data_IF_271430538179
#
_entry.id   IF_271430538179
#
_cell.length_a   1.000
_cell.length_b   1.000
_cell.length_c   1.000
_cell.angle_alpha   90.00
_cell.angle_beta   90.00
_cell.angle_gamma   90.00
#
_symmetry.space_group_name_H-M   'P 1'
#
loop_
_entity.id
_entity.type
_entity.pdbx_description
1 polymer ?
#
# COMPACT_ATOMS: atom_id res chain seq x y z
N UNK A 1 -22.23 8.16 -12.98
CA UNK A 1 -22.37 7.05 -12.25
C UNK A 1 -21.27 6.34 -13.25
N UNK A 2 -20.72 5.53 -12.96
CA UNK A 2 -19.73 4.40 -13.48
C UNK A 2 -20.63 3.73 -14.22
N UNK A 3 -20.66 3.65 -15.34
CA UNK A 3 -21.54 2.69 -16.19
C UNK A 3 -21.09 1.02 -16.82
N UNK A 4 -21.46 -0.08 -16.98
CA UNK A 4 -20.88 -1.55 -17.16
C UNK A 4 -19.65 -1.34 -18.41
N UNK A 5 -20.09 -0.19 -19.19
CA UNK A 5 -19.09 0.30 -20.54
C UNK A 5 -18.18 0.79 -20.08
N UNK A 6 -18.02 1.90 -18.78
CA UNK A 6 -16.70 2.51 -18.61
C UNK A 6 -16.18 2.02 -17.88
N UNK A 7 -16.35 0.52 -16.82
CA UNK A 7 -15.76 0.08 -15.72
C UNK A 7 -13.91 0.12 -16.62
N UNK A 8 -13.72 -0.93 -17.57
CA UNK A 8 -12.69 -1.07 -17.77
C UNK A 8 -11.67 0.35 -17.73
N UNK A 9 -12.18 1.04 -18.27
CA UNK A 9 -11.75 2.37 -18.86
C UNK A 9 -11.06 3.12 -16.97
N UNK A 10 -12.37 3.04 -16.35
CA UNK A 10 -12.21 3.66 -14.78
C UNK A 10 -10.92 2.82 -14.36
N UNK A 11 -10.16 1.33 -14.70
CA UNK A 11 -9.16 0.56 -13.60
C UNK A 11 -7.97 1.19 -14.77
N UNK A 12 -8.14 2.01 -15.73
CA UNK A 12 -6.81 2.76 -15.91
C UNK A 12 -6.69 4.03 -15.55
N UNK A 13 -5.00 4.60 -15.20
CA UNK A 13 -4.55 5.48 -14.65
C UNK A 13 -4.99 6.55 -15.16
N UNK A 14 -5.67 6.47 -16.49
CA UNK A 14 -6.59 7.66 -17.62
C UNK A 14 -7.63 7.87 -16.70
N UNK A 15 -8.29 6.47 -16.44
CA UNK A 15 -9.84 6.52 -16.11
C UNK A 15 -10.09 6.88 -15.19
N UNK A 16 -9.22 6.34 -14.04
CA UNK A 16 -9.16 6.80 -12.45
C UNK A 16 -9.26 8.34 -12.09
N UNK A 17 -7.65 9.06 -13.19
CA UNK A 17 -7.92 11.00 -13.42
C UNK A 17 -9.21 11.45 -13.78
N UNK A 18 -10.41 10.68 -14.81
CA UNK A 18 -11.25 11.00 -15.35
C UNK A 18 -12.09 11.25 -14.67
N UNK A 19 -12.64 9.86 -14.06
CA UNK A 19 -13.54 9.20 -12.96
C UNK A 19 -13.52 9.26 -11.89
N UNK A 20 -12.47 9.34 -10.74
CA UNK A 20 -12.26 9.70 -9.30
C UNK A 20 -12.56 10.81 -9.19
N UNK A 21 -12.59 10.79 -7.79
CA UNK A 21 -12.59 12.13 -7.17
C UNK A 21 -11.45 11.95 -6.19
N UNK A 22 -10.06 13.00 -6.39
CA UNK A 22 -9.06 12.91 -5.68
C UNK A 22 -9.63 13.24 -3.83
N UNK A 23 -8.89 12.11 -2.79
CA UNK A 23 -8.96 12.79 -1.73
C UNK A 23 -8.13 13.15 -1.51
N UNK A 24 -8.08 13.92 -0.14
CA UNK A 24 -7.07 14.54 0.97
C UNK A 24 -7.16 13.85 1.94
N UNK A 25 -5.83 14.20 3.04
CA UNK A 25 -6.00 13.66 4.16
C UNK A 25 -6.79 14.21 5.35
N UNK A 26 -7.92 15.18 4.68
CA UNK A 26 -9.03 15.40 5.82
C UNK A 26 -10.31 15.15 5.22
N UNK A 27 -10.24 14.05 4.54
CA UNK A 27 -11.30 13.51 4.02
C UNK A 27 -11.79 12.09 5.37
N UNK A 28 -13.22 12.39 5.60
CA UNK A 28 -13.31 11.25 6.76
C UNK A 28 -14.07 10.05 5.48
N UNK A 29 -13.48 8.89 5.62
CA UNK A 29 -13.46 7.84 4.21
C UNK A 29 -13.49 6.55 5.67
N UNK A 30 -14.16 5.34 5.50
CA UNK A 30 -14.19 3.95 5.76
C UNK A 30 -13.78 3.40 4.71
N UNK A 31 -12.90 2.50 4.99
CA UNK A 31 -12.44 1.48 3.55
C UNK A 31 -12.32 0.20 4.34
N UNK A 32 -13.40 -0.63 4.11
CA UNK A 32 -13.57 -2.20 4.27
C UNK A 32 -12.63 -2.84 3.50
N UNK A 33 -12.33 -2.78 3.01
CA UNK A 33 -11.48 -3.83 1.78
C UNK A 33 -10.27 -2.96 1.26
N UNK A 34 -9.00 -3.44 1.35
CA UNK A 34 -7.82 -2.82 0.40
C UNK A 34 -7.45 -3.95 -0.78
N UNK A 35 -7.56 -3.77 -1.67
CA UNK A 35 -7.30 -4.93 -2.77
C UNK A 35 -5.23 -4.38 -3.20
N UNK A 36 -4.30 -5.17 -2.73
CA UNK A 36 -2.97 -4.82 -3.04
C UNK A 36 -2.42 -5.63 -3.55
N UNK A 37 -1.99 -5.58 -4.97
CA UNK A 37 -0.77 -6.29 -6.09
C UNK A 37 0.48 -6.91 -5.15
N UNK A 38 0.75 -7.80 -5.83
CA UNK A 38 1.41 -8.72 -5.25
C UNK A 38 2.57 -9.22 -5.79
N UNK A 39 3.78 -9.53 -6.24
CA UNK A 39 4.58 -10.44 -6.85
C UNK A 39 4.37 -11.89 -6.74
N UNK A 40 4.77 -12.15 -5.02
CA UNK A 40 4.53 -13.90 -4.78
C UNK A 40 3.55 -13.71 -3.08
N UNK A 41 3.36 -14.70 -2.71
CA UNK A 41 2.31 -14.95 -1.24
C UNK A 41 2.43 -15.79 -0.78
N UNK A 42 2.41 -16.05 0.25
CA UNK A 42 2.56 -17.56 0.87
C UNK A 42 1.53 -17.51 1.47
N UNK A 43 0.70 -19.08 0.80
CA UNK A 43 -1.10 -19.00 1.16
C UNK A 43 -1.02 -19.50 2.96
N UNK A 44 0.15 -20.14 2.98
CA UNK A 44 -0.22 -20.62 4.62
C UNK A 44 0.54 -19.13 5.91
N UNK A 45 0.60 -18.48 5.58
CA UNK A 45 1.61 -17.31 6.44
C UNK A 45 0.78 -15.81 5.90
N UNK A 46 0.19 -15.70 4.97
CA UNK A 46 -0.37 -14.99 4.47
C UNK A 46 0.80 -13.34 4.22
N UNK A 47 2.10 -14.04 4.41
CA UNK A 47 3.51 -13.21 3.75
C UNK A 47 3.42 -12.76 2.23
N UNK A 48 3.98 -11.39 2.17
CA UNK A 48 3.63 -11.00 0.75
C UNK A 48 4.81 -10.45 -0.10
N UNK A 49 5.60 -10.46 -0.93
CA UNK A 49 6.14 -9.52 -1.98
C UNK A 49 5.43 -8.65 -2.58
N UNK A 50 6.04 -7.51 -2.57
CA UNK A 50 4.99 -6.65 -3.66
C UNK A 50 6.72 -6.03 -4.18
N UNK A 51 7.03 -5.05 -5.60
CA UNK A 51 7.83 -4.69 -5.97
C UNK A 51 9.32 -4.18 -5.61
N UNK A 52 8.84 -3.91 -4.28
CA UNK A 52 9.98 -3.25 -3.22
C UNK A 52 10.14 -2.08 -3.59
N UNK A 53 9.27 -1.23 -4.05
CA UNK A 53 9.27 0.06 -3.40
C UNK A 53 9.12 0.98 -2.75
N UNK A 54 7.59 0.08 -1.57
CA UNK A 54 7.47 0.71 -0.67
C UNK A 54 6.11 1.47 -0.76
N UNK A 55 5.65 1.71 -1.71
CA UNK A 55 4.20 2.64 -1.89
C UNK A 55 3.37 2.01 -1.61
N UNK A 56 2.79 0.78 -1.50
CA UNK A 56 1.28 0.26 -1.10
C UNK A 56 1.36 0.50 0.24
N UNK A 57 2.67 0.33 1.15
CA UNK A 57 2.80 0.47 2.78
C UNK A 57 2.45 1.45 3.17
N UNK A 58 3.02 2.26 2.30
CA UNK A 58 3.13 3.58 2.43
C UNK A 58 1.71 4.50 2.46
N UNK A 59 0.83 3.65 1.19
CA UNK A 59 -0.37 4.15 1.30
C UNK A 59 -1.74 3.44 2.20
N UNK A 60 -1.25 2.53 2.73
CA UNK A 60 -1.92 1.74 3.77
C UNK A 60 -1.47 2.65 5.08
N UNK A 61 0.09 2.95 5.31
CA UNK A 61 -0.15 3.97 6.64
C UNK A 61 -0.57 5.01 6.33
N UNK A 62 -0.65 5.83 5.21
CA UNK A 62 -1.46 6.80 5.43
C UNK A 62 -2.84 6.68 5.51
N UNK A 63 -3.55 5.56 4.90
CA UNK A 63 -5.36 5.11 5.82
C UNK A 63 -4.97 4.96 7.08
N UNK A 64 -4.53 4.22 7.45
CA UNK A 64 -4.25 4.05 9.05
C UNK A 64 -4.23 5.34 9.80
N UNK A 65 -3.08 6.38 9.58
CA UNK A 65 -3.55 7.70 10.06
C UNK A 65 -4.68 8.61 9.90
N UNK A 66 -5.17 8.59 8.84
CA UNK A 66 -6.48 9.19 8.53
C UNK A 66 -7.80 8.45 8.91
N UNK A 67 -7.41 7.49 9.84
CA UNK A 67 -8.33 6.24 11.07
C UNK A 67 -9.65 5.99 9.65
N UNK A 68 -8.90 5.53 8.37
CA UNK A 68 -9.78 4.99 7.29
C UNK A 68 -9.88 3.58 7.22
N UNK A 69 -8.89 3.39 8.17
CA UNK A 69 -8.58 1.59 7.95
C UNK A 69 -8.22 1.19 9.72
N UNK A 70 -8.29 -0.28 10.18
CA UNK A 70 -7.85 -0.28 11.41
C UNK A 70 -7.46 -2.05 11.47
N UNK A 71 -7.23 -2.68 12.35
CA UNK A 71 -6.95 -3.87 11.84
C UNK A 71 -7.81 -5.20 11.22
N UNK A 72 -8.88 -4.74 11.09
CA UNK A 72 -10.50 -5.55 11.20
C UNK A 72 -10.42 -5.17 9.22
N UNK A 73 -10.05 -4.28 9.13
CA UNK A 73 -9.51 -3.91 7.50
C UNK A 73 -9.15 -4.78 6.66
N UNK A 74 -9.85 -5.56 5.85
CA UNK A 74 -9.19 -6.94 5.02
C UNK A 74 -8.33 -6.46 3.93
N UNK A 75 -7.25 -7.29 3.92
CA UNK A 75 -6.08 -7.10 2.75
C UNK A 75 -6.35 -8.40 1.57
N UNK A 76 -6.62 -7.97 0.70
CA UNK A 76 -7.16 -9.04 -0.35
C UNK A 76 -5.69 -8.87 -1.50
N UNK A 77 -5.87 -9.76 -1.86
CA UNK A 77 -4.88 -9.85 -3.40
C UNK A 77 -4.86 -10.69 -4.44
N UNK A 78 -4.86 -10.71 -5.78
CA UNK A 78 -5.14 -11.21 -6.42
C UNK A 78 -3.75 -11.50 -7.55
N UNK A 79 -3.65 -13.03 -7.39
CA UNK A 79 -2.13 -13.26 -8.07
C UNK A 79 -2.64 -14.82 -9.11
N UNK A 80 -1.76 -14.89 -9.64
CA UNK A 80 -1.95 -16.38 -10.91
C UNK A 80 -1.18 -17.23 -9.39
N UNK A 81 -1.34 -18.63 -9.87
CA UNK A 81 -1.50 -19.88 -9.16
C UNK A 81 0.45 -19.86 -8.74
N UNK A 82 1.03 -19.76 -9.69
CA UNK A 82 2.15 -20.03 -9.72
C UNK A 82 3.13 -18.60 -9.58
N UNK A 83 2.36 -17.77 -8.76
CA UNK A 83 2.42 -16.73 -7.55
C UNK A 83 2.26 -16.76 -6.73
N UNK A 84 1.51 -18.37 -6.05
CA UNK A 84 1.92 -19.05 -4.76
C UNK A 84 3.17 -20.06 -4.17
N UNK A 85 3.86 -19.07 -2.89
CA UNK A 85 5.05 -20.00 -2.94
C UNK A 85 5.56 -19.69 -1.42
N UNK A 86 5.97 -20.99 -0.64
CA UNK A 86 6.18 -21.64 0.56
C UNK A 86 6.72 -21.24 1.23
N UNK A 87 7.97 -20.47 0.46
CA UNK A 87 9.43 -19.77 1.03
C UNK A 87 10.00 -18.49 1.59
N UNK A 88 8.52 -17.87 1.63
CA UNK A 88 8.46 -16.42 2.07
C UNK A 88 9.02 -16.12 3.74
N UNK A 89 10.11 -15.97 4.30
CA UNK A 89 10.60 -15.63 5.59
C UNK A 89 9.85 -14.98 6.17
N UNK A 90 9.08 -15.17 7.23
CA UNK A 90 8.34 -14.03 7.80
C UNK A 90 8.92 -13.43 8.81
N UNK A 91 10.26 -13.84 9.59
CA UNK A 91 11.12 -13.15 10.41
C UNK A 91 12.15 -12.04 9.96
N UNK A 92 12.07 -12.07 7.90
CA UNK A 92 12.83 -10.70 7.70
C UNK A 92 11.66 -10.21 7.22
N UNK A 93 10.23 -10.17 7.50
CA UNK A 93 9.14 -9.39 7.10
C UNK A 93 9.18 -7.77 8.03
N UNK A 94 9.72 -6.76 6.95
CA UNK A 94 9.69 -5.46 7.73
C UNK A 94 8.49 -4.63 8.60
N UNK A 95 8.42 -4.19 9.65
CA UNK A 95 7.26 -3.65 10.60
C UNK A 95 6.25 -2.92 10.38
N UNK A 96 6.59 -2.46 8.53
CA UNK A 96 6.22 -1.54 7.39
C UNK A 96 5.37 -2.84 6.36
N UNK A 97 5.96 -4.01 6.27
CA UNK A 97 5.10 -4.95 5.37
C UNK A 97 3.74 -5.37 5.81
N UNK A 98 2.62 -5.17 4.86
CA UNK A 98 1.57 -5.03 4.85
C UNK A 98 1.08 -6.62 4.29
N UNK A 99 0.92 -8.23 5.43
CA UNK A 99 0.18 -9.36 5.02
C UNK A 99 -1.15 -9.01 4.50
N UNK A 100 -1.84 -10.37 3.70
CA UNK A 100 -2.28 -10.53 3.11
C UNK A 100 -3.63 -11.55 3.69
N UNK A 101 -4.92 -10.83 3.99
CA UNK A 101 -5.97 -11.93 4.54
C UNK A 101 -6.62 -12.68 3.65
N UNK A 102 -6.59 -12.77 2.46
CA UNK A 102 -7.16 -13.32 1.31
C UNK A 102 -6.64 -12.87 0.34
N UNK A 103 -6.16 -14.58 -0.68
CA UNK A 103 -5.64 -14.60 -2.03
C UNK A 103 -6.55 -14.85 -3.01
N UNK A 104 -6.92 -14.39 -3.97
CA UNK A 104 -7.94 -14.94 -4.88
C UNK A 104 -6.63 -15.28 -6.24
N UNK A 105 -7.14 -16.68 -6.52
CA UNK A 105 -6.35 -16.93 -7.44
C UNK A 105 -7.41 -17.53 -8.60
N UNK A 106 -6.92 -17.33 -10.13
CA UNK A 106 -8.10 -18.43 -10.98
C UNK A 106 -8.50 -18.99 -10.75
N UNK A 107 -8.06 -20.27 -9.76
CA UNK A 107 -9.02 -21.73 -9.39
C UNK A 107 -9.00 -21.72 -7.93
N UNK A 108 -8.82 -20.84 -6.96
CA UNK A 108 -9.44 -20.96 -5.68
C UNK A 108 -9.40 -19.54 -5.04
N UNK A 109 -10.04 -19.43 -3.94
CA UNK A 109 -9.65 -18.18 -2.58
C UNK A 109 -9.44 -18.72 -0.98
N UNK A 110 -7.99 -18.16 -1.04
CA UNK A 110 -7.55 -19.01 -0.02
C UNK A 110 -7.48 -17.90 1.68
N UNK A 111 -8.22 -18.20 2.57
CA UNK A 111 -8.00 -17.34 3.79
C UNK A 111 -7.11 -17.98 4.46
N UNK A 112 -5.64 -16.98 5.35
CA UNK A 112 -4.89 -17.03 5.27
C UNK A 112 -4.74 -17.35 6.88
N UNK A 113 -5.68 -16.47 7.21
CA UNK A 113 -6.04 -16.48 8.80
C UNK A 113 -4.27 -15.86 9.80
N UNK A 114 -3.73 -15.13 8.73
CA UNK A 114 -2.48 -14.79 9.04
C UNK A 114 -2.39 -13.88 10.62
N UNK A 115 -1.34 -14.92 11.24
CA UNK A 115 -1.09 -14.14 13.04
C UNK A 115 0.53 -12.75 11.86
N UNK A 116 0.75 -12.46 11.53
CA UNK A 116 1.52 -11.26 10.78
C UNK A 116 0.97 -10.13 11.59
N UNK A 117 0.91 -9.13 12.25
CA UNK A 117 0.37 -8.12 12.54
C UNK A 117 0.29 -7.12 11.82
N UNK A 118 -0.68 -6.55 10.97
CA UNK A 118 -1.00 -5.10 9.90
C UNK A 118 -0.14 -3.88 11.08
N UNK A 119 0.51 -3.24 9.95
CA UNK A 119 1.21 -2.30 10.49
C UNK A 119 -0.03 -1.13 10.59
N UNK A 120 0.95 -0.48 11.97
CA UNK A 120 0.22 0.92 13.25
C UNK A 120 0.02 1.92 12.26
N UNK A 121 0.52 2.24 11.03
CA UNK A 121 1.06 3.59 10.77
C UNK A 121 2.19 3.66 9.59
N UNK A 122 2.77 4.96 9.52
CA UNK A 122 4.12 5.63 9.00
C UNK A 122 4.88 5.53 9.72
N UNK A 123 6.24 4.69 9.10
CA UNK A 123 7.40 4.14 10.15
C UNK A 123 8.26 5.22 9.79
N UNK A 124 8.14 6.35 10.65
CA UNK A 124 9.30 7.57 10.04
C UNK A 124 10.43 7.45 10.06
N UNK A 125 11.09 6.61 10.85
CA UNK A 125 12.42 6.09 11.16
C UNK A 125 12.92 5.34 10.05
N UNK A 126 12.02 4.90 9.08
CA UNK A 126 12.46 4.22 8.06
C UNK A 126 12.54 4.87 6.56
N UNK A 127 11.53 6.17 6.81
CA UNK A 127 11.77 6.62 5.82
C UNK A 127 12.92 7.71 5.24
N UNK A 128 13.30 7.25 4.28
CA UNK A 128 14.45 8.37 3.66
C UNK A 128 13.98 9.87 3.58
N UNK A 129 15.04 10.47 3.64
CA UNK A 129 15.20 11.40 3.06
C UNK A 129 14.84 11.94 1.83
N UNK A 130 14.94 10.74 0.43
CA UNK A 130 15.30 10.76 -0.51
C UNK A 130 13.25 10.98 -0.99
N UNK A 131 13.27 9.81 -0.45
CA UNK A 131 11.42 9.24 -0.73
C UNK A 131 10.56 10.43 -0.17
N UNK A 132 10.74 10.85 0.87
CA UNK A 132 10.38 12.22 1.42
C UNK A 132 10.46 13.13 0.73
N UNK A 133 11.47 13.40 -0.64
CA UNK A 133 11.70 14.91 -1.51
C UNK A 133 10.76 13.98 -2.62
N UNK A 134 10.49 12.98 -2.71
CA UNK A 134 9.62 12.46 -3.81
C UNK A 134 8.43 12.84 -3.69
N UNK A 135 7.73 12.20 -2.60
CA UNK A 135 6.28 12.02 -2.25
C UNK A 135 5.57 13.23 -1.38
N UNK A 136 5.15 14.57 -2.20
CA UNK A 136 4.79 15.26 -1.69
C UNK A 136 3.62 15.43 -0.48
N UNK A 137 2.63 14.61 -0.67
CA UNK A 137 1.83 14.01 0.06
C UNK A 137 2.20 13.94 1.89
N UNK A 138 3.65 12.79 1.89
CA UNK A 138 4.31 12.59 2.82
C UNK A 138 4.88 13.63 3.71
N UNK A 139 4.89 14.29 2.46
CA UNK A 139 6.05 15.37 3.21
C UNK A 139 4.88 16.40 4.06
N UNK A 140 3.95 16.86 3.53
CA UNK A 140 2.63 17.29 4.10
C UNK A 140 2.11 17.04 5.44
N UNK A 141 1.98 16.01 5.32
CA UNK A 141 1.61 14.78 6.50
C UNK A 141 2.43 15.11 7.65
N UNK A 142 3.75 14.48 7.52
CA UNK A 142 4.87 14.86 8.41
C UNK A 142 4.72 16.19 8.75
N UNK A 143 4.78 17.17 8.53
CA UNK A 143 4.84 18.53 8.64
C UNK A 143 3.64 18.78 9.58
N UNK A 144 2.28 18.11 8.83
CA UNK A 144 0.91 18.37 10.19
C UNK A 144 1.35 17.65 11.22
N UNK A 145 1.86 16.56 11.23
CA UNK A 145 2.23 15.94 12.66
C UNK A 145 3.07 16.16 13.24
N UNK A 146 4.24 16.58 12.98
CA UNK A 146 5.22 17.46 13.60
C UNK A 146 4.71 18.89 14.25
N UNK A 147 3.73 19.87 13.95
CA UNK A 147 2.87 21.06 14.29
C UNK A 147 2.00 20.38 15.66
N UNK A 148 1.49 19.18 15.58
CA UNK A 148 0.44 18.55 16.35
C UNK A 148 1.43 18.29 17.35
N UNK A 149 2.32 17.43 17.60
CA UNK A 149 2.80 16.97 18.46
C UNK A 149 4.03 18.13 18.97
N UNK A 150 4.41 19.47 18.15
CA UNK A 150 5.42 20.38 18.53
C UNK A 150 6.90 19.88 18.58
N UNK A 151 7.02 18.67 18.02
CA UNK A 151 8.33 18.20 18.04
C UNK A 151 8.45 17.35 16.73
N UNK A 152 10.05 17.57 16.17
CA UNK A 152 10.43 16.48 14.88
C UNK A 152 10.25 15.08 14.56
N UNK A 153 9.51 15.06 13.70
CA UNK A 153 9.46 13.25 13.46
C UNK A 153 10.83 13.18 12.92
N UNK A 154 11.31 11.30 13.38
CA UNK A 154 12.71 11.04 12.98
C UNK A 154 12.54 10.95 11.59
N UNK A 155 13.81 11.14 10.80
CA UNK A 155 13.71 10.10 9.25
C UNK A 155 14.59 8.79 9.49
N UNK A 156 14.16 8.12 8.53
CA UNK A 156 15.11 6.67 8.40
C UNK A 156 16.60 7.26 7.42
N UNK A 157 17.44 6.20 7.20
CA UNK A 157 18.50 6.19 6.74
C UNK A 157 18.81 6.93 5.26
N UNK A 158 19.22 7.55 4.72
CA UNK A 158 19.16 7.36 2.82
C UNK A 158 19.67 6.25 2.16
N UNK A 159 18.57 6.46 1.01
CA UNK A 159 18.16 4.85 0.43
C UNK A 159 18.87 5.75 -1.13
N UNK A 160 19.22 5.08 -2.29
CA UNK A 160 19.34 4.66 -3.70
C UNK A 160 17.55 4.50 -4.00
N UNK A 161 17.00 5.27 -4.35
CA UNK A 161 15.85 5.01 -5.39
C UNK A 161 16.57 4.50 -6.41
N UNK A 162 14.79 3.65 -7.30
CA UNK A 162 15.23 3.04 -8.43
C UNK A 162 14.73 3.92 -9.29
N UNK A 163 15.30 3.90 -10.20
CA UNK A 163 14.79 4.87 -11.46
C UNK A 163 13.32 5.11 -11.50
N UNK A 164 12.76 6.50 -11.40
CA UNK A 164 11.52 6.48 -11.60
C UNK A 164 10.84 6.39 -13.13
N UNK A 165 9.91 4.69 -13.30
CA UNK A 165 9.51 4.85 -14.86
C UNK A 165 9.17 5.92 -15.61
N UNK A 166 9.90 6.13 -16.62
CA UNK A 166 10.05 6.89 -17.24
C UNK A 166 8.73 6.68 -18.25
N UNK A 167 7.51 6.93 -18.16
CA UNK A 167 6.41 7.11 -19.25
C UNK A 167 6.54 7.87 -20.74
N UNK A 168 6.99 7.26 -21.53
CA UNK A 168 7.37 7.85 -22.41
C UNK A 168 5.90 8.12 -23.15
N UNK A 169 5.81 9.37 -23.42
CA UNK A 169 3.95 10.16 -23.67
C UNK A 169 4.33 9.60 -24.99
N UNK A 170 4.03 8.36 -25.34
CA UNK A 170 3.28 7.92 -27.25
C UNK A 170 1.86 8.24 -26.46
N UNK A 171 1.66 9.26 -27.69
CA UNK A 171 0.09 9.70 -27.52
C UNK A 171 -0.86 8.73 -28.29
#
# INVERSE_FOLDING_TARGET
MLTSGTIKEACTSVGVAKYGRPIGLDEKIKVDLIVIGSVAVDPNTGARLGKGEGFAELEYGMLRYMGAIDDSTLVVTSVHDCQLVDDIPVEKLLIHDVPVDIICTPTQVIFTNTSIPKPQGIYWDKLSPEKLGQIRILRELKRRIELEIGKKLPTGPSEKLPPTAQRNRRG
#
